data_IF_763466057812
#
_entry.id   IF_763466057812
#
_cell.length_a   1.000
_cell.length_b   1.000
_cell.length_c   1.000
_cell.angle_alpha   90.00
_cell.angle_beta   90.00
_cell.angle_gamma   90.00
#
_symmetry.space_group_name_H-M   'P 1'
#
loop_
_entity.id
_entity.type
_entity.pdbx_description
1 polymer ?
#
# COMPACT_ATOMS: atom_id res chain seq x y z
N UNK A 1 -11.42 11.70 -2.62
CA UNK A 1 -10.17 11.05 -3.24
C UNK A 1 -10.00 9.63 -2.52
N UNK A 2 -10.08 8.39 -3.30
CA UNK A 2 -9.89 7.41 -2.91
C UNK A 2 -8.37 6.72 -3.35
N UNK A 3 -7.90 6.06 -2.40
CA UNK A 3 -6.66 5.13 -2.74
C UNK A 3 -6.76 3.42 -2.53
N UNK A 4 -5.79 2.65 -3.28
CA UNK A 4 -6.65 1.42 -3.27
C UNK A 4 -4.71 0.53 -3.64
N UNK A 5 -4.88 -0.43 -2.53
CA UNK A 5 -3.42 -0.74 -2.58
C UNK A 5 -3.51 -2.33 -3.40
N UNK A 6 -2.87 -2.62 -4.40
CA UNK A 6 -2.87 -3.46 -5.29
C UNK A 6 -1.82 -4.88 -4.58
N UNK A 7 -2.14 -6.12 -4.65
CA UNK A 7 -1.00 -6.93 -4.70
C UNK A 7 -0.26 -6.64 -5.01
N UNK A 8 1.38 -7.59 -4.49
CA UNK A 8 2.57 -7.85 -5.30
C UNK A 8 2.35 -8.87 -6.40
N UNK A 9 2.12 -8.42 -7.86
CA UNK A 9 2.33 -9.06 -8.82
C UNK A 9 3.45 -10.65 -8.71
N UNK A 10 3.68 -11.78 -9.27
CA UNK A 10 4.66 -12.50 -9.38
C UNK A 10 5.98 -12.05 -10.16
N UNK A 11 6.07 -11.67 -10.68
CA UNK A 11 7.35 -10.59 -11.06
C UNK A 11 8.23 -9.74 -10.04
N UNK A 12 7.28 -9.18 -9.12
CA UNK A 12 8.02 -8.00 -8.25
C UNK A 12 8.05 -9.13 -7.00
N UNK A 13 7.67 -10.09 -6.71
CA UNK A 13 7.87 -10.84 -5.68
C UNK A 13 8.88 -11.61 -6.28
N UNK A 14 9.48 -12.29 -7.81
CA UNK A 14 10.48 -12.60 -7.75
C UNK A 14 12.06 -11.91 -7.76
N UNK A 15 11.40 -10.14 -7.94
CA UNK A 15 12.72 -9.92 -7.70
C UNK A 15 12.91 -8.98 -7.08
N UNK A 16 12.05 -8.27 -6.01
CA UNK A 16 12.40 -8.10 -4.96
C UNK A 16 12.14 -8.48 -3.48
N UNK A 17 11.28 -10.21 -3.85
CA UNK A 17 10.91 -10.58 -2.42
C UNK A 17 9.04 -10.13 -2.03
N UNK A 18 8.99 -10.50 -0.96
CA UNK A 18 7.47 -9.75 -0.37
C UNK A 18 7.89 -8.38 0.19
N UNK A 19 8.74 -7.88 -0.24
CA UNK A 19 8.81 -6.57 0.10
C UNK A 19 7.80 -4.84 0.24
N UNK A 20 7.44 -4.89 1.07
CA UNK A 20 6.04 -4.01 0.59
C UNK A 20 6.57 -2.73 1.09
N UNK A 21 6.36 -1.74 -0.08
CA UNK A 21 7.44 -0.23 0.50
C UNK A 21 5.71 0.75 0.98
N UNK A 22 4.65 0.17 1.15
CA UNK A 22 3.33 0.96 1.28
C UNK A 22 2.65 0.15 2.82
N UNK A 23 2.38 0.52 4.01
CA UNK A 23 1.51 0.20 5.28
C UNK A 23 0.36 0.82 5.34
N UNK A 24 -0.68 0.55 5.31
CA UNK A 24 -1.79 0.70 5.57
C UNK A 24 -1.92 0.92 7.22
N UNK A 25 -2.53 2.32 7.96
CA UNK A 25 -2.35 2.21 8.95
C UNK A 25 -3.85 2.23 9.68
N UNK A 26 -4.56 2.69 8.72
CA UNK A 26 -6.23 3.26 9.01
C UNK A 26 -6.61 2.58 7.28
N UNK A 27 -8.13 3.21 7.55
CA UNK A 27 -9.32 2.99 6.72
C UNK A 27 -8.87 4.76 5.77
N UNK A 28 -8.29 5.32 6.42
CA UNK A 28 -8.17 6.79 5.71
C UNK A 28 -6.75 7.28 6.15
N UNK A 29 -5.66 6.19 6.13
CA UNK A 29 -4.37 6.67 5.89
C UNK A 29 -3.49 5.38 5.96
N UNK A 30 -2.44 6.01 5.10
CA UNK A 30 -1.25 5.13 4.16
C UNK A 30 0.00 5.97 4.46
N UNK A 31 0.82 5.12 4.99
CA UNK A 31 2.40 5.68 4.67
C UNK A 31 3.30 4.23 3.89
N UNK A 32 4.23 5.53 3.18
CA UNK A 32 5.39 4.70 2.87
C UNK A 32 6.42 4.89 3.67
N UNK A 33 6.44 3.57 3.67
CA UNK A 33 8.06 2.77 5.09
C UNK A 33 9.13 3.07 3.84
N UNK A 34 9.51 4.32 2.34
CA UNK A 34 10.90 5.01 2.40
C UNK A 34 11.77 5.75 3.10
N UNK A 35 12.29 6.23 3.05
CA UNK A 35 13.43 6.76 4.14
C UNK A 35 13.15 8.16 3.07
N UNK A 36 13.14 9.24 3.57
CA UNK A 36 11.96 9.39 4.72
C UNK A 36 10.63 9.17 4.68
N UNK A 37 10.07 8.16 5.80
CA UNK A 37 8.53 8.18 5.77
C UNK A 37 7.81 8.93 5.61
N UNK A 38 6.81 8.75 4.58
CA UNK A 38 5.41 10.06 4.19
C UNK A 38 4.72 9.21 4.67
N UNK A 39 3.21 9.91 5.45
CA UNK A 39 2.23 9.60 5.10
C UNK A 39 0.98 10.28 4.64
N UNK A 40 0.32 9.61 3.93
CA UNK A 40 -0.62 9.99 3.31
C UNK A 40 -1.97 9.37 4.00
N UNK A 41 -2.81 10.91 3.52
CA UNK A 41 -4.76 10.90 3.50
C UNK A 41 -5.29 10.85 2.97
N UNK A 42 -5.87 10.25 2.89
CA UNK A 42 -7.21 9.84 1.89
C UNK A 42 -8.53 9.60 2.66
N UNK A 43 -9.78 10.17 2.00
CA UNK A 43 -10.89 9.76 2.30
C UNK A 43 -11.25 8.30 2.80
N UNK A 44 -11.03 7.44 1.75
CA UNK A 44 -10.66 5.71 1.56
C UNK A 44 -9.62 5.31 1.33
N UNK A 45 -8.80 4.22 2.14
CA UNK A 45 -7.49 3.59 1.59
C UNK A 45 -8.56 2.30 1.77
N UNK A 46 -8.43 1.41 0.42
CA UNK A 46 -8.82 0.34 -0.06
C UNK A 46 -7.45 -0.47 0.70
N UNK A 47 -7.36 -2.27 0.96
CA UNK A 47 -6.48 -2.93 1.24
C UNK A 47 -6.32 -3.94 -0.17
N UNK A 48 -5.49 -4.92 -0.18
CA UNK A 48 -4.76 -5.94 -1.43
C UNK A 48 -6.45 -6.96 -1.09
N UNK A 49 -6.86 -6.87 -0.39
CA UNK A 49 -7.90 -7.71 0.11
C UNK A 49 -9.29 -7.70 -0.68
N UNK A 50 -9.94 -6.31 -0.84
CA UNK A 50 -10.74 -5.32 -0.75
C UNK A 50 -11.02 -5.87 -2.85
N UNK A 51 -12.03 -6.83 -2.86
CA UNK A 51 -12.26 -6.70 -4.50
C UNK A 51 -13.40 -5.65 -4.51
N UNK A 52 -13.60 -5.77 -5.92
CA UNK A 52 -14.40 -4.70 -6.88
C UNK A 52 -15.71 -5.07 -6.41
#
# INVERSE_FOLDING_TARGET
VLVRIRPLNNTEKNSYGHSRCLRQESAQSITWIGQPETRFIFDHVACETITQ
#
